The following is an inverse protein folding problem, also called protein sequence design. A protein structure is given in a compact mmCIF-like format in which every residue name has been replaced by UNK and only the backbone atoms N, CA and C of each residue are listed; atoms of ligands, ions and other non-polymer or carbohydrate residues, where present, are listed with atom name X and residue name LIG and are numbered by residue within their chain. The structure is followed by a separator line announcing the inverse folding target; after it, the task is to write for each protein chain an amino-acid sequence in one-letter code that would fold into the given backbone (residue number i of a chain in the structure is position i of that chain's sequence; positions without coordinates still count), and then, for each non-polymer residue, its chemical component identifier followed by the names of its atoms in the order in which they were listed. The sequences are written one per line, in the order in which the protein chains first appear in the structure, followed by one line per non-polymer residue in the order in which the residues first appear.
data_IF_909512027013
#
_entry.id   IF_909512027013
#
_cell.length_a   1.000
_cell.length_b   1.000
_cell.length_c   1.000
_cell.angle_alpha   90.00
_cell.angle_beta   90.00
_cell.angle_gamma   90.00
#
_symmetry.space_group_name_H-M   'P 1'
#
loop_
_entity.id
_entity.type
_entity.pdbx_description
1 polymer ?
#
# COMPACT_ATOMS: atom_id res chain seq x y z
N UNK A 1 -16.93 7.63 4.70
CA UNK A 1 -16.34 6.73 3.44
C UNK A 1 -15.45 7.74 2.51
N UNK A 2 -14.19 7.79 1.89
CA UNK A 2 -13.90 8.85 1.28
C UNK A 2 -14.49 10.05 0.13
N UNK A 3 -15.40 8.87 -0.78
CA UNK A 3 -16.43 9.74 -1.05
C UNK A 3 -17.46 10.71 -1.02
N UNK A 4 -17.46 10.50 0.41
CA UNK A 4 -18.69 11.17 0.91
C UNK A 4 -17.58 12.46 1.58
N UNK A 5 -16.60 12.80 1.84
CA UNK A 5 -15.65 13.88 1.89
C UNK A 5 -15.24 14.51 0.48
N UNK A 6 -14.94 13.90 -0.31
CA UNK A 6 -14.94 14.07 -1.66
C UNK A 6 -16.51 14.90 -2.05
N UNK A 7 -17.33 14.63 -1.52
CA UNK A 7 -18.89 15.39 -1.77
C UNK A 7 -18.48 16.62 -1.49
N UNK A 8 -18.77 16.58 0.10
CA UNK A 8 -18.89 17.58 1.20
C UNK A 8 -18.16 18.64 0.91
N UNK A 9 -16.00 18.18 0.20
CA UNK A 9 -15.57 19.86 -0.18
C UNK A 9 -15.90 20.43 -1.24
N UNK A 10 -16.52 19.87 -1.76
CA UNK A 10 -17.09 20.44 -3.08
C UNK A 10 -18.19 21.63 -2.38
N UNK A 11 -19.00 21.22 -1.48
CA UNK A 11 -20.23 21.61 -1.18
C UNK A 11 -19.67 22.82 0.05
N UNK A 12 -18.28 22.44 0.45
CA UNK A 12 -18.11 23.40 1.18
C UNK A 12 -16.65 24.74 0.57
N UNK A 13 -16.66 24.25 -0.70
CA UNK A 13 -15.44 25.10 -1.56
C UNK A 13 -13.98 24.83 -1.25
N UNK A 14 -14.12 23.59 -0.44
CA UNK A 14 -12.69 22.96 0.02
C UNK A 14 -11.70 22.34 -0.98
N UNK A 15 -10.42 23.03 -1.79
CA UNK A 15 -9.97 22.55 -2.80
C UNK A 15 -9.10 21.16 -2.36
N UNK A 16 -9.41 20.57 -1.88
CA UNK A 16 -8.88 18.93 -1.38
C UNK A 16 -8.14 18.60 -2.99
N UNK A 17 -6.91 17.95 -3.52
CA UNK A 17 -6.51 17.63 -4.56
C UNK A 17 -5.73 16.49 -4.23
N UNK A 18 -5.12 15.55 -2.73
CA UNK A 18 -5.02 14.70 -2.69
C UNK A 18 -5.55 14.14 -1.11
N UNK A 19 -5.40 12.42 -1.00
CA UNK A 19 -6.41 12.53 0.29
C UNK A 19 -4.50 10.90 0.75
N UNK A 20 -4.69 10.78 1.89
CA UNK A 20 -3.57 9.69 2.26
C UNK A 20 -4.38 8.56 2.57
N UNK A 21 -3.91 7.37 2.09
CA UNK A 21 -4.16 6.00 2.27
C UNK A 21 -3.18 5.59 3.21
N UNK A 22 -3.61 5.56 4.71
CA UNK A 22 -2.26 5.46 5.60
C UNK A 22 -2.27 3.97 5.60
N UNK A 23 -2.77 3.51 6.35
CA UNK A 23 -2.90 1.66 7.34
C UNK A 23 -4.78 1.28 6.76
N UNK A 24 -3.71 -0.30 6.73
CA UNK A 24 -5.49 -1.21 6.71
C UNK A 24 -5.88 -1.42 5.75
N UNK A 25 -6.08 -0.51 4.38
CA UNK A 25 -6.08 -0.70 3.44
C UNK A 25 -5.42 -1.95 2.44
N UNK A 26 -4.43 -2.13 2.38
CA UNK A 26 -3.32 -3.21 1.67
C UNK A 26 -3.75 -4.45 2.94
N UNK A 27 -2.47 -5.55 2.54
CA UNK A 27 -2.85 -7.17 2.96
C UNK A 27 -1.46 -6.64 3.61
N UNK A 28 -1.83 -7.62 5.08
CA UNK A 28 -0.72 -7.28 6.09
C UNK A 28 -0.70 -9.33 6.81
N UNK A 29 1.05 -9.27 7.09
CA UNK A 29 0.46 -10.81 7.69
C UNK A 29 0.23 -11.08 8.99
N UNK A 30 -0.16 -11.82 9.46
CA UNK A 30 -0.74 -12.38 10.45
C UNK A 30 -0.01 -11.83 11.88
N UNK A 31 1.20 -12.09 11.90
CA UNK A 31 2.24 -11.56 12.61
C UNK A 31 2.88 -10.47 12.40
N UNK A 32 3.16 -9.29 13.52
CA UNK A 32 4.01 -8.03 13.11
C UNK A 32 3.29 -7.06 12.31
N UNK A 33 2.48 -7.17 11.26
CA UNK A 33 1.40 -6.55 10.22
C UNK A 33 2.16 -6.26 9.49
N UNK A 34 3.86 -6.73 8.58
CA UNK A 34 4.06 -6.38 7.45
C UNK A 34 3.79 -6.43 6.40
N UNK A 35 3.40 -5.37 5.23
CA UNK A 35 2.81 -5.82 4.48
C UNK A 35 3.35 -7.35 3.27
N UNK A 36 1.89 -7.81 3.04
CA UNK A 36 2.16 -9.16 2.02
C UNK A 36 1.99 -8.37 0.96
N UNK A 37 0.90 -8.20 0.52
CA UNK A 37 0.35 -7.64 -0.86
C UNK A 37 0.26 -6.11 -1.27
N UNK A 38 0.22 -5.19 -1.87
CA UNK A 38 0.10 -3.54 -1.53
C UNK A 38 -0.66 -3.49 -2.86
N UNK A 39 -2.24 -4.29 -2.48
CA UNK A 39 -3.06 -4.07 -3.53
C UNK A 39 -4.29 -3.49 -2.70
N UNK A 40 -5.35 -2.66 -2.69
CA UNK A 40 -6.61 -2.29 -1.84
C UNK A 40 -7.13 -3.55 -2.11
N UNK A 41 -7.52 -3.85 -0.48
CA UNK A 41 -8.71 -4.69 0.02
C UNK A 41 -10.48 -4.91 -0.25
N UNK A 42 -10.69 -5.46 -1.23
CA UNK A 42 -11.93 -5.57 -1.81
C UNK A 42 -12.99 -5.08 -0.57
N UNK A 43 -12.66 -5.14 0.57
CA UNK A 43 -13.76 -5.09 1.63
C UNK A 43 -13.54 -3.69 2.43
N UNK A 44 -12.79 -3.34 1.84
CA UNK A 44 -12.22 -1.55 2.49
C UNK A 44 -12.68 -0.75 1.21
N UNK A 45 -12.01 -1.47 -0.42
CA UNK A 45 -12.26 -0.67 -1.38
C UNK A 45 -12.87 -1.20 -2.34
N UNK A 46 -14.00 -1.77 -2.17
CA UNK A 46 -14.88 -2.90 -3.78
C UNK A 46 -14.91 -2.84 -4.70
N UNK A 47 -14.64 -0.95 -4.95
CA UNK A 47 -14.37 -0.74 -6.66
C UNK A 47 -13.16 -0.93 -6.90
N UNK A 48 -11.96 -0.97 -5.86
CA UNK A 48 -10.54 -0.24 -5.62
C UNK A 48 -10.23 0.91 -5.83
N UNK A 49 -8.68 1.36 -5.65
CA UNK A 49 -8.89 2.90 -5.36
C UNK A 49 -8.59 3.78 -6.50
N UNK A 50 -8.87 2.99 -7.97
CA UNK A 50 -8.95 3.41 -9.08
C UNK A 50 -10.44 4.35 -9.68
N UNK A 51 -11.47 3.34 -8.84
CA UNK A 51 -12.63 3.94 -8.64
C UNK A 51 -12.92 5.34 -8.13
N UNK A 52 -11.96 5.79 -7.26
CA UNK A 52 -12.18 6.33 -5.75
C UNK A 52 -11.40 7.83 -7.13
N UNK A 53 -9.94 7.79 -7.20
CA UNK A 53 -9.61 8.16 -8.54
C UNK A 53 -10.52 8.56 -9.67
N UNK A 54 -10.74 7.72 -10.44
CA UNK A 54 -11.66 8.23 -11.55
C UNK A 54 -13.20 9.37 -11.05
N UNK A 55 -13.25 9.02 -9.89
CA UNK A 55 -14.85 10.02 -9.05
C UNK A 55 -14.47 11.17 -8.97
N UNK A 56 -13.26 11.27 -8.24
CA UNK A 56 -12.89 12.62 -7.38
C UNK A 56 -11.96 13.60 -8.30
N UNK A 57 -10.95 12.83 -9.00
CA UNK A 57 -9.67 13.21 -9.36
C UNK A 57 -8.53 13.51 -8.51
N UNK A 58 -8.47 13.26 -7.71
CA UNK A 58 -8.03 13.22 -6.36
C UNK A 58 -6.74 11.91 -6.19
N UNK A 59 -5.26 12.85 -6.23
CA UNK A 59 -4.30 11.71 -6.23
C UNK A 59 -3.97 11.31 -4.91
N UNK A 60 -3.48 10.07 -4.79
CA UNK A 60 -3.49 9.11 -3.10
C UNK A 60 -1.66 9.28 -3.02
N UNK A 61 -1.54 9.33 -2.20
CA UNK A 61 -0.72 9.37 -1.12
C UNK A 61 -1.23 7.87 -0.32
N UNK A 62 -0.05 7.49 -0.93
CA UNK A 62 -0.57 5.89 -0.06
C UNK A 62 0.81 5.53 0.72
N UNK A 63 0.83 5.05 2.24
CA UNK A 63 1.77 4.78 2.65
C UNK A 63 1.79 2.99 2.95
N UNK A 64 2.95 2.36 3.47
CA UNK A 64 3.01 1.17 4.05
C UNK A 64 3.94 0.59 5.02
N UNK A 65 3.79 0.36 5.83
CA UNK A 65 4.47 -0.17 6.87
C UNK A 65 6.00 -0.92 6.30
N UNK A 66 6.96 -2.08 6.95
CA UNK A 66 8.11 -2.58 6.46
C UNK A 66 6.96 -4.06 5.82
N UNK A 67 8.05 -4.24 4.41
CA UNK A 67 7.44 -5.65 4.22
C UNK A 67 7.74 -6.47 5.16
N UNK A 68 6.65 -7.68 4.88
CA UNK A 68 6.75 -8.82 5.47
C UNK A 68 7.82 -9.94 4.74
N UNK A 69 8.73 -10.53 5.65
CA UNK A 69 9.50 -12.35 5.36
C UNK A 69 8.44 -12.64 4.29
N UNK A 70 7.22 -13.35 4.37
CA UNK A 70 6.05 -13.82 3.79
C UNK A 70 5.39 -13.05 2.48
N UNK A 71 6.42 -12.30 2.37
CA UNK A 71 5.55 -11.28 1.03
C UNK A 71 5.75 -12.16 -0.04
N UNK A 72 4.94 -12.55 -1.05
CA UNK A 72 4.72 -13.65 -2.06
C UNK A 72 5.16 -12.60 -3.49
N UNK A 73 5.94 -11.62 -3.14
CA UNK A 73 6.52 -10.89 -4.28
C UNK A 73 8.43 -11.51 -4.02
N UNK A 74 8.43 -11.78 -2.99
CA UNK A 74 10.02 -12.40 -2.99
C UNK A 74 10.21 -14.01 -3.70
N UNK A 75 10.99 -13.97 -4.07
CA UNK A 75 11.39 -15.44 -4.71
C UNK A 75 11.25 -16.46 -3.67
N UNK A 76 11.94 -16.35 -2.42
CA UNK A 76 11.70 -17.31 -1.85
C UNK A 76 10.22 -17.36 -1.18
N UNK A 77 9.28 -16.77 -1.45
CA UNK A 77 7.62 -17.21 -1.43
C UNK A 77 7.69 -18.02 -2.54
N UNK A 78 8.05 -17.92 -3.82
CA UNK A 78 7.49 -17.96 -5.21
C UNK A 78 7.33 -16.64 -5.95
N UNK A 79 7.81 -16.17 -5.88
CA UNK A 79 7.53 -14.55 -6.11
C UNK A 79 8.84 -14.37 -6.95
N UNK A 80 8.84 -13.04 -8.27
CA UNK A 80 9.50 -12.72 -9.17
C UNK A 80 11.05 -12.00 -8.45
N UNK A 81 11.23 -11.36 -7.25
CA UNK A 81 12.09 -10.26 -6.93
C UNK A 81 12.80 -11.03 -5.88
N UNK A 82 13.92 -10.85 -5.91
CA UNK A 82 15.49 -10.83 -4.64
C UNK A 82 14.76 -9.47 -3.79
N UNK A 83 14.64 -10.81 -2.40
CA UNK A 83 14.45 -9.63 -1.19
C UNK A 83 15.15 -10.05 0.20
N UNK A 84 16.11 -9.45 0.51
CA UNK A 84 16.68 -9.39 1.76
C UNK A 84 15.61 -9.97 3.30
N UNK A 85 15.73 -11.40 3.45
CA UNK A 85 14.96 -11.60 4.75
C UNK A 85 15.45 -11.81 5.99
N UNK A 86 14.94 -11.04 6.52
CA UNK A 86 15.31 -11.04 8.26
C UNK A 86 14.43 -11.54 8.90
N UNK A 87 14.63 -12.90 8.99
CA UNK A 87 13.72 -13.87 9.81
C UNK A 87 14.18 -13.50 11.55
N UNK A 88 14.88 -13.16 11.99
CA UNK A 88 15.03 -12.41 13.34
C UNK A 88 13.47 -11.79 14.11
N UNK A 89 13.12 -12.61 15.41
CA UNK A 89 12.19 -12.00 15.81
C UNK A 89 12.60 -10.73 16.73
N UNK A 90 12.21 -9.34 16.56
CA UNK A 90 12.60 -8.24 17.37
C UNK A 90 12.28 -8.37 18.76
N UNK A 91 13.25 -8.03 19.44
CA UNK A 91 13.41 -7.64 20.71
C UNK A 91 12.13 -7.54 21.32
N UNK A 92 11.33 -6.45 20.37
CA UNK A 92 10.44 -5.68 21.00
C UNK A 92 8.81 -6.40 20.78
N UNK A 93 8.91 -7.80 20.34
CA UNK A 93 7.82 -8.66 20.36
C UNK A 93 6.87 -8.57 19.68
N UNK A 94 6.17 -6.94 18.90
CA UNK A 94 5.56 -6.77 18.35
C UNK A 94 5.98 -6.74 16.43
N UNK A 95 7.13 -6.94 16.71
CA UNK A 95 7.48 -6.67 15.04
C UNK A 95 7.62 -8.31 14.04
N UNK A 96 7.06 -8.49 13.72
CA UNK A 96 7.39 -9.62 12.60
C UNK A 96 8.55 -9.42 11.79
N UNK A 97 8.49 -11.02 11.41
CA UNK A 97 10.25 -10.96 10.26
C UNK A 97 9.72 -10.46 9.03
N UNK A 98 11.07 -9.80 8.69
CA UNK A 98 10.97 -8.11 8.26
C UNK A 98 11.39 -9.01 6.79
N UNK A 99 11.54 -7.92 5.38
CA UNK A 99 11.59 -8.29 3.97
C UNK A 99 12.26 -7.33 3.49
N UNK A 100 13.29 -6.80 3.04
CA UNK A 100 13.60 -5.04 1.92
C UNK A 100 14.11 -6.06 0.35
N UNK A 101 13.29 -5.49 -0.89
CA UNK A 101 13.16 -5.82 -1.79
C UNK A 101 14.60 -4.98 -2.13
N UNK A 102 15.63 -5.87 -2.87
CA UNK A 102 16.65 -5.21 -3.31
C UNK A 102 17.04 -4.84 -4.72
N UNK A 103 15.74 -5.38 -5.78
CA UNK A 103 15.84 -4.91 -7.11
C UNK A 103 15.32 -3.38 -7.33
N UNK A 104 15.98 -2.82 -8.49
CA UNK A 104 14.69 -1.55 -8.82
C UNK A 104 13.57 -1.85 -9.41
N UNK A 105 13.82 -3.18 -10.62
CA UNK A 105 13.04 -3.25 -11.63
C UNK A 105 11.70 -3.47 -10.22
N UNK A 106 11.62 -4.42 -9.37
CA UNK A 106 10.41 -4.57 -8.03
C UNK A 106 9.54 -2.90 -8.06
N UNK A 107 10.35 -1.77 -7.50
CA UNK A 107 9.87 -0.58 -7.35
C UNK A 107 9.55 -0.10 -8.48
N UNK A 108 10.00 -0.35 -9.89
CA UNK A 108 9.50 0.36 -10.98
C UNK A 108 7.79 -0.54 -11.52
N UNK A 109 7.71 -1.75 -11.51
CA UNK A 109 6.60 -2.14 -11.46
C UNK A 109 5.47 -2.01 -10.42
N UNK A 110 6.00 -2.40 -8.98
CA UNK A 110 4.55 -1.97 -8.28
C UNK A 110 4.38 -0.29 -8.21
N UNK A 111 5.12 0.65 -8.36
CA UNK A 111 4.88 1.95 -9.16
C UNK A 111 4.37 2.69 -10.00
N UNK A 112 4.64 1.66 -10.95
CA UNK A 112 4.19 2.00 -12.43
C UNK A 112 2.40 1.18 -12.37
N UNK A 113 2.42 0.40 -11.55
CA UNK A 113 0.97 -0.58 -11.94
C UNK A 113 0.17 0.72 -11.01
N UNK A 114 0.77 0.80 -9.79
CA UNK A 114 0.05 1.78 -8.95
C UNK A 114 -0.09 3.46 -9.30
N UNK A 115 0.51 3.94 -10.10
CA UNK A 115 0.21 5.30 -10.78
C UNK A 115 -1.42 5.46 -11.30
N UNK A 116 -2.01 3.77 -11.54
CA UNK A 116 -3.04 3.80 -12.62
C UNK A 116 -4.26 4.33 -11.79
N UNK A 117 -4.30 3.85 -10.59
CA UNK A 117 -5.09 4.51 -8.96
C UNK A 117 -4.84 5.63 -8.68
N UNK A 118 -4.12 6.64 -9.64
CA UNK A 118 -3.79 8.02 -8.98
C UNK A 118 -2.46 7.91 -7.71
N UNK A 119 -1.56 7.05 -7.73
CA UNK A 119 -0.52 7.01 -6.54
C UNK A 119 0.14 8.38 -7.10
N UNK A 120 0.84 9.13 -6.84
CA UNK A 120 1.55 10.51 -6.37
C UNK A 120 2.83 10.48 -5.70
N UNK A 121 2.44 9.77 -4.31
CA UNK A 121 3.41 9.34 -3.27
C UNK A 121 3.25 8.10 -2.55
N UNK A 122 4.55 7.56 -2.44
CA UNK A 122 5.00 6.10 -1.87
C UNK A 122 5.50 6.47 -0.32
N UNK A 123 5.12 6.10 0.78
CA UNK A 123 5.78 6.40 2.14
C UNK A 123 5.61 5.55 2.41
N UNK A 124 6.99 4.80 3.39
CA UNK A 124 7.39 3.69 3.80
C UNK A 124 8.19 4.29 4.74
#
# INVERSE_FOLDING_TARGET
AILGVAQYSKTAGLPYRYWLADSWWYYQADVGKGVTNWTARPEVFPRGLQYIYERTGWLVMAHNRYWSATTPYAKQNGGKWDFLIDNSTSPAGELGKLALPVEQAFWDELLLNARRWGLAVYEQ
#
